data_IF_861260669821
#
_entry.id   IF_861260669821
#
_cell.length_a   1.000
_cell.length_b   1.000
_cell.length_c   1.000
_cell.angle_alpha   90.00
_cell.angle_beta   90.00
_cell.angle_gamma   90.00
#
_symmetry.space_group_name_H-M   'P 1'
#
loop_
_entity.id
_entity.type
_entity.pdbx_description
1 polymer ?
#
# COMPACT_ATOMS: atom_id res chain seq x y z
N UNK A 1 1.76 -18.25 8.24
CA UNK A 1 2.32 -17.37 9.18
C UNK A 1 1.41 -16.01 9.71
N UNK A 2 0.73 -16.04 9.01
CA UNK A 2 -0.87 -15.64 9.85
C UNK A 2 -1.18 -16.51 11.05
N UNK A 3 -1.35 -17.71 10.92
CA UNK A 3 -2.39 -18.87 11.72
C UNK A 3 -1.25 -18.65 13.10
N UNK A 4 -0.25 -18.33 13.03
CA UNK A 4 0.79 -18.52 14.07
C UNK A 4 0.33 -16.90 15.27
N UNK A 5 0.13 -15.96 14.40
CA UNK A 5 0.31 -14.77 15.17
C UNK A 5 -1.36 -14.74 15.90
N UNK A 6 -2.39 -15.15 14.94
CA UNK A 6 -3.95 -15.90 15.42
C UNK A 6 -3.56 -16.52 16.71
N UNK A 7 -3.14 -17.59 16.74
CA UNK A 7 -3.12 -18.34 17.62
C UNK A 7 -2.61 -17.70 19.62
N UNK A 8 -1.36 -17.25 19.25
CA UNK A 8 -1.06 -16.30 20.48
C UNK A 8 -1.73 -15.50 20.56
N UNK A 9 -2.79 -14.98 20.42
CA UNK A 9 -3.87 -13.69 20.49
C UNK A 9 -5.08 -14.47 21.23
N UNK A 10 -5.25 -15.51 20.18
CA UNK A 10 -6.39 -16.48 21.07
C UNK A 10 -6.35 -16.91 22.07
N UNK A 11 -6.39 -16.44 23.34
CA UNK A 11 -6.48 -16.77 24.60
C UNK A 11 -7.99 -16.85 24.55
N UNK A 12 -8.23 -18.17 25.13
CA UNK A 12 -9.21 -18.62 25.21
C UNK A 12 -10.91 -18.03 25.52
N UNK A 13 -11.74 -18.12 24.00
CA UNK A 13 -12.90 -17.87 24.21
C UNK A 13 -13.77 -16.32 24.33
N UNK A 14 -12.86 -15.28 24.35
CA UNK A 14 -13.43 -13.85 24.16
C UNK A 14 -13.70 -13.53 22.62
N UNK A 15 -14.46 -12.68 22.63
CA UNK A 15 -15.53 -12.15 21.33
C UNK A 15 -14.78 -11.40 21.19
N UNK A 16 -13.84 -11.48 19.42
CA UNK A 16 -13.38 -10.76 18.41
C UNK A 16 -13.92 -9.32 18.47
N UNK A 17 -13.31 -8.48 19.17
CA UNK A 17 -13.85 -6.84 19.01
C UNK A 17 -12.54 -6.58 17.96
N UNK A 18 -13.04 -5.46 17.49
CA UNK A 18 -12.65 -4.31 16.26
C UNK A 18 -11.03 -4.03 17.11
N UNK A 19 -10.58 -3.85 18.51
CA UNK A 19 -10.34 -3.08 18.68
C UNK A 19 -8.82 -4.17 18.94
N UNK A 20 -8.93 -5.10 18.66
CA UNK A 20 -8.63 -6.54 19.32
C UNK A 20 -7.77 -7.01 17.95
N UNK A 21 -8.62 -6.92 16.50
CA UNK A 21 -8.07 -7.02 15.36
C UNK A 21 -7.25 -5.73 15.04
N UNK A 22 -7.15 -4.13 15.29
CA UNK A 22 -6.42 -3.14 14.93
C UNK A 22 -4.75 -3.69 15.29
N UNK A 23 -5.25 -4.03 17.08
CA UNK A 23 -4.09 -4.83 17.80
C UNK A 23 -3.13 -5.39 16.85
N UNK A 24 -4.16 -6.46 16.48
CA UNK A 24 -3.19 -7.46 15.60
C UNK A 24 -2.70 -7.08 14.12
N UNK A 25 -3.47 -6.50 13.93
CA UNK A 25 -3.10 -5.09 12.62
C UNK A 25 -1.69 -4.80 13.20
N UNK A 26 -1.62 -4.16 13.98
CA UNK A 26 -0.98 -3.06 14.58
C UNK A 26 0.58 -4.28 14.23
N UNK A 27 0.88 -5.02 15.40
CA UNK A 27 1.89 -6.32 15.60
C UNK A 27 2.02 -6.88 14.26
N UNK A 28 1.15 -7.35 13.52
CA UNK A 28 1.74 -7.90 12.06
C UNK A 28 2.23 -6.76 10.84
N UNK A 29 2.03 -5.38 10.97
CA UNK A 29 2.58 -4.00 10.04
C UNK A 29 3.92 -3.57 10.93
N UNK A 30 4.16 -4.05 12.32
CA UNK A 30 5.19 -3.80 12.67
C UNK A 30 6.46 -4.61 12.56
N UNK A 31 6.20 -6.18 12.90
CA UNK A 31 6.76 -7.04 12.21
C UNK A 31 7.38 -7.09 10.67
N UNK A 32 6.46 -6.94 9.69
CA UNK A 32 6.72 -6.21 8.46
C UNK A 32 7.62 -5.15 8.55
N UNK A 33 7.40 -4.08 8.97
CA UNK A 33 7.93 -2.91 8.74
C UNK A 33 9.15 -2.42 8.35
N UNK A 34 10.15 -3.09 8.78
CA UNK A 34 11.77 -3.05 8.08
C UNK A 34 11.53 -3.56 6.99
N UNK A 35 10.72 -4.62 6.63
CA UNK A 35 10.58 -4.94 4.55
C UNK A 35 9.59 -4.39 4.26
N UNK A 36 8.81 -3.72 4.87
CA UNK A 36 8.12 -2.34 3.63
C UNK A 36 9.18 -0.93 3.75
N UNK A 37 9.84 -0.80 4.69
CA UNK A 37 10.17 0.42 4.66
C UNK A 37 11.71 0.09 3.73
N UNK A 38 12.75 -0.79 3.26
CA UNK A 38 13.47 -1.28 2.83
C UNK A 38 12.72 -1.54 1.41
N UNK A 39 11.91 -2.05 0.97
CA UNK A 39 11.43 -1.88 -0.43
C UNK A 39 10.85 -0.60 -0.58
N UNK A 40 9.97 0.34 0.23
CA UNK A 40 9.55 1.92 -0.23
C UNK A 40 11.53 2.61 -0.37
N UNK A 41 12.06 1.95 0.55
CA UNK A 41 13.42 3.40 -0.25
C UNK A 41 14.40 2.68 -1.27
N UNK A 42 14.37 1.59 -1.41
CA UNK A 42 14.91 1.49 -2.72
C UNK A 42 14.08 1.82 -3.97
N UNK A 43 12.50 2.46 -3.68
CA UNK A 43 12.09 2.60 -5.25
C UNK A 43 12.22 3.71 -5.11
N UNK A 44 12.49 3.75 -7.00
CA UNK A 44 12.89 5.20 -7.20
C UNK A 44 11.93 6.26 -7.11
N UNK A 45 11.85 7.45 -7.01
CA UNK A 45 10.93 8.37 -6.59
C UNK A 45 9.77 8.74 -7.28
N UNK A 46 9.58 8.45 -8.67
CA UNK A 46 8.59 8.67 -9.35
C UNK A 46 7.47 7.18 -9.02
N UNK A 47 8.18 5.98 -8.91
CA UNK A 47 7.69 4.75 -8.46
C UNK A 47 6.84 5.06 -7.35
N UNK A 48 7.69 5.64 -6.09
CA UNK A 48 7.66 5.83 -4.35
C UNK A 48 6.30 6.72 -4.56
N UNK A 49 5.90 7.92 -5.14
CA UNK A 49 5.19 8.57 -6.02
C UNK A 49 3.62 7.93 -6.32
N UNK A 50 4.36 7.20 -7.17
CA UNK A 50 2.48 6.40 -8.15
C UNK A 50 2.10 5.30 -6.74
N UNK A 51 3.22 4.98 -5.97
CA UNK A 51 2.88 3.75 -5.16
C UNK A 51 1.93 4.56 -3.90
N UNK A 52 2.11 5.66 -3.51
CA UNK A 52 1.47 6.28 -2.56
C UNK A 52 0.26 6.78 -3.24
N UNK A 53 0.30 6.91 -4.31
CA UNK A 53 -1.35 7.60 -5.18
C UNK A 53 -2.46 6.55 -5.02
N UNK A 54 -1.47 4.85 -5.70
CA UNK A 54 -2.33 3.57 -5.34
C UNK A 54 -2.64 3.64 -4.12
N UNK A 55 -2.02 3.35 -3.36
CA UNK A 55 -2.36 2.93 -1.55
C UNK A 55 -3.39 3.91 -0.93
N UNK A 56 -3.63 5.30 -1.50
CA UNK A 56 -4.07 6.33 -1.27
C UNK A 56 -6.03 6.24 -1.82
N UNK A 57 -5.76 6.19 -2.93
CA UNK A 57 -6.98 6.52 -3.81
C UNK A 57 -7.74 5.19 -3.87
N UNK A 58 -6.57 3.89 -3.40
CA UNK A 58 -6.90 2.20 -3.64
C UNK A 58 -8.79 2.15 -3.79
N UNK A 59 -9.16 1.84 -5.15
CA UNK A 59 -8.41 1.62 -6.39
C UNK A 59 -7.86 3.05 -6.85
N UNK A 60 -6.80 3.43 -7.61
CA UNK A 60 -7.09 4.21 -8.43
C UNK A 60 -7.22 3.97 -10.10
N UNK A 61 -8.40 4.35 -10.21
CA UNK A 61 -8.89 4.13 -11.13
C UNK A 61 -8.41 5.11 -12.81
N UNK A 62 -8.01 6.57 -12.24
CA UNK A 62 -7.49 7.72 -13.55
C UNK A 62 -6.23 7.49 -13.52
N UNK A 63 -5.16 6.83 -13.39
CA UNK A 63 -4.14 7.18 -13.05
C UNK A 63 -3.36 8.67 -13.98
N UNK A 64 -3.70 8.68 -15.43
CA UNK A 64 -3.51 9.57 -16.39
C UNK A 64 -4.29 10.75 -16.42
N UNK A 65 -4.81 11.32 -15.21
CA UNK A 65 -6.10 12.14 -15.28
C UNK A 65 -4.74 13.39 -14.57
N UNK A 66 -5.57 14.54 -15.33
CA UNK A 66 -4.95 15.86 -15.17
C UNK A 66 -4.30 15.82 -13.54
N UNK A 67 -5.75 15.54 -12.75
CA UNK A 67 -6.08 16.14 -11.70
C UNK A 67 -4.87 14.83 -10.87
N UNK A 68 -4.66 14.06 -10.82
CA UNK A 68 -3.88 13.12 -10.61
C UNK A 68 -3.16 13.28 -10.77
N UNK A 69 -2.24 13.84 -11.56
CA UNK A 69 -1.18 13.94 -12.35
C UNK A 69 -0.26 15.33 -11.33
N UNK A 70 -1.37 16.10 -11.07
CA UNK A 70 -0.84 17.21 -10.45
C UNK A 70 -0.65 17.11 -8.81
N UNK A 71 -1.47 16.21 -8.34
CA UNK A 71 -1.83 15.97 -7.14
C UNK A 71 -0.63 14.91 -6.52
N UNK A 72 -0.39 14.25 -7.43
CA UNK A 72 0.81 13.45 -6.91
C UNK A 72 2.23 13.41 -7.42
N UNK A 73 2.26 14.82 -8.23
CA UNK A 73 3.57 15.34 -8.47
C UNK A 73 4.17 14.90 -9.94
N UNK A 74 3.82 14.39 -10.43
CA UNK A 74 3.90 13.83 -12.29
C UNK A 74 4.07 14.65 -13.29
N UNK A 75 5.28 15.38 -13.94
CA UNK A 75 4.94 16.36 -14.77
C UNK A 75 4.60 15.61 -16.21
N UNK A 76 4.24 14.63 -16.68
CA UNK A 76 3.60 14.06 -17.42
C UNK A 76 2.82 12.98 -17.39
N UNK A 77 2.00 12.18 -18.51
CA UNK A 77 1.23 11.17 -18.68
C UNK A 77 2.48 9.91 -18.74
N UNK A 78 3.99 10.12 -19.56
CA UNK A 78 4.47 9.31 -19.27
C UNK A 78 5.48 8.83 -18.53
N UNK A 79 5.83 9.90 -17.64
CA UNK A 79 6.06 9.73 -16.12
C UNK A 79 5.43 8.52 -15.27
N UNK A 80 4.41 8.92 -15.72
CA UNK A 80 3.07 8.07 -14.72
C UNK A 80 3.24 6.94 -15.02
N UNK A 81 3.45 6.55 -16.59
CA UNK A 81 3.63 5.70 -17.14
C UNK A 81 4.54 4.41 -17.11
N UNK A 82 5.96 5.06 -16.68
CA UNK A 82 7.42 4.37 -16.39
C UNK A 82 6.91 3.75 -15.05
N UNK A 83 5.98 4.83 -13.99
CA UNK A 83 6.01 4.69 -12.52
C UNK A 83 5.15 3.05 -12.62
N UNK A 84 4.32 3.33 -13.17
CA UNK A 84 3.09 2.33 -13.02
C UNK A 84 3.56 0.85 -14.06
N UNK A 85 4.42 0.65 -14.48
CA UNK A 85 5.30 0.21 -15.88
C UNK A 85 6.16 -0.84 -14.56
N UNK A 86 7.06 -0.25 -13.80
CA UNK A 86 7.91 0.11 -12.77
C UNK A 86 7.31 -0.99 -11.84
N UNK A 87 5.97 -0.74 -11.15
CA UNK A 87 5.56 -1.02 -9.82
C UNK A 87 4.76 -2.51 -10.29
N UNK A 88 4.30 -2.23 -11.59
CA UNK A 88 3.79 -3.76 -12.06
C UNK A 88 4.76 -4.59 -12.04
N UNK A 89 5.67 -4.65 -13.07
CA UNK A 89 7.11 -5.50 -13.02
C UNK A 89 7.49 -5.83 -11.86
N UNK A 90 7.59 -5.51 -11.02
CA UNK A 90 8.07 -5.62 -9.16
C UNK A 90 7.05 -6.31 -8.85
N UNK A 91 5.83 -6.16 -9.08
CA UNK A 91 4.84 -7.20 -8.29
C UNK A 91 4.19 -6.39 -7.08
N UNK A 92 4.26 -4.84 -7.22
CA UNK A 92 3.39 -4.04 -6.10
C UNK A 92 2.30 -3.75 -6.74
N UNK A 93 1.96 -3.03 -7.43
CA UNK A 93 0.55 -3.12 -7.93
C UNK A 93 0.05 -4.01 -8.75
N UNK A 94 -1.32 -4.00 -9.14
CA UNK A 94 -1.74 -5.30 -9.57
C UNK A 94 -3.18 -4.06 -11.02
N UNK A 95 -3.54 -4.42 -11.73
CA UNK A 95 -4.41 -3.94 -12.50
C UNK A 95 -5.50 -4.40 -12.22
N UNK A 96 -7.02 -3.68 -11.32
CA UNK A 96 -8.24 -4.18 -11.48
C UNK A 96 -9.05 -4.54 -12.38
N UNK A 97 -10.21 -5.22 -12.04
CA UNK A 97 -11.11 -5.33 -12.78
C UNK A 97 -12.02 -4.03 -13.58
N UNK A 98 -11.92 -3.27 -12.52
CA UNK A 98 -12.08 -1.52 -13.33
C UNK A 98 -11.32 -0.77 -13.72
N UNK A 99 -10.56 -1.36 -14.12
CA UNK A 99 -9.20 -0.51 -15.44
C UNK A 99 -8.01 0.03 -14.69
N UNK A 100 -7.96 0.33 -13.31
CA UNK A 100 -7.60 0.81 -12.42
C UNK A 100 -6.46 0.14 -12.19
N UNK A 101 -5.59 0.49 -10.81
CA UNK A 101 -4.40 0.04 -9.99
C UNK A 101 -4.64 -0.16 -8.59
N UNK A 102 -4.51 -1.07 -8.06
CA UNK A 102 -4.24 -1.19 -6.23
C UNK A 102 -2.92 -2.02 -6.19
N UNK A 103 -2.58 -1.77 -5.06
CA UNK A 103 -1.72 -2.55 -3.99
C UNK A 103 -1.94 -4.21 -4.29
N UNK A 104 -1.12 -4.88 -4.31
CA UNK A 104 -1.00 -6.02 -4.28
C UNK A 104 -1.15 -7.10 -3.01
N UNK A 105 -0.08 -6.38 -2.14
CA UNK A 105 -0.10 -6.82 -0.82
C UNK A 105 -0.80 -5.69 -0.28
N UNK A 106 -2.19 -6.21 0.58
CA UNK A 106 -2.90 -5.25 1.35
C UNK A 106 -2.10 -4.38 2.32
N UNK A 107 -1.10 -5.39 2.82
CA UNK A 107 -0.57 -5.41 4.10
C UNK A 107 0.18 -3.87 3.69
N UNK A 108 1.75 -4.15 2.79
CA UNK A 108 1.87 -3.09 2.34
C UNK A 108 0.96 -1.77 1.68
N UNK A 109 -0.38 -1.74 1.42
CA UNK A 109 -1.29 -0.95 1.10
C UNK A 109 -1.63 -0.08 2.10
N UNK A 110 -1.69 -0.69 3.42
CA UNK A 110 -1.62 -0.23 4.97
C UNK A 110 -0.99 0.12 5.64
N UNK A 111 0.04 -0.48 5.29
CA UNK A 111 1.26 0.52 6.01
C UNK A 111 1.46 2.31 5.02
N UNK A 112 1.31 1.78 4.06
CA UNK A 112 1.57 3.16 3.07
C UNK A 112 0.80 4.31 3.55
N UNK A 113 -0.60 4.13 3.62
CA UNK A 113 -1.58 4.63 3.52
C UNK A 113 -1.35 4.91 5.61
N UNK A 114 -0.83 4.59 6.54
CA UNK A 114 -0.37 4.82 7.80
C UNK A 114 0.71 5.65 7.70
N UNK A 115 1.97 5.23 7.22
CA UNK A 115 3.29 6.12 7.07
C UNK A 115 3.25 7.43 6.38
N UNK A 116 2.55 7.26 5.15
CA UNK A 116 2.83 8.24 3.79
C UNK A 116 1.92 9.00 4.14
N UNK A 117 0.30 9.09 4.92
CA UNK A 117 -0.34 9.81 4.88
C UNK A 117 -0.33 10.60 6.17
N UNK A 118 0.59 10.41 7.30
CA UNK A 118 0.77 11.25 8.41
C UNK A 118 1.85 12.09 8.22
N UNK A 119 2.06 12.97 7.30
CA UNK A 119 2.71 14.37 6.67
C UNK A 119 1.47 15.67 6.92
N UNK A 120 2.24 16.19 8.15
CA UNK A 120 1.31 17.48 8.55
C UNK A 120 2.77 18.47 7.84
#
# INVERSE_FOLDING_TARGET
>A
MLCSALHDISGSGSRITEEMTDRALEVLLEREHSTYLTLWDSLPEMSRRMLRAVATEDPLLTPYSGDVLARYGFRSPSSAGRAIEYLAAHDIIIRTTDGGYAVMDRFLGMWCRRNLLTVR
#
